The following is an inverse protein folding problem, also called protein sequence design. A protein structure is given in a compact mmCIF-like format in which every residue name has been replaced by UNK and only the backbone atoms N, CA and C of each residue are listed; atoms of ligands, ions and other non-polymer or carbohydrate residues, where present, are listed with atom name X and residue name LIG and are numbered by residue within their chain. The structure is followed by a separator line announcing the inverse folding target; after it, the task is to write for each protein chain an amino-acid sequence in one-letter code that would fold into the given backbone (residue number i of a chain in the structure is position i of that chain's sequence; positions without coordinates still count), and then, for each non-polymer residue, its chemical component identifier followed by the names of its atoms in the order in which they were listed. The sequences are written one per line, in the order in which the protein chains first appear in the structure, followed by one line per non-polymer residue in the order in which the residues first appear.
data_IF_699188408847
#
_entry.id   IF_699188408847
#
_cell.length_a   1.000
_cell.length_b   1.000
_cell.length_c   1.000
_cell.angle_alpha   90.00
_cell.angle_beta   90.00
_cell.angle_gamma   90.00
#
_symmetry.space_group_name_H-M   'P 1'
#
loop_
_entity.id
_entity.type
_entity.pdbx_description
1 polymer ?
#
# COMPACT_ATOMS: atom_id res chain seq x y z
N UNK A 1 -23.97 17.80 -17.74
CA UNK A 1 -23.55 16.42 -16.82
C UNK A 1 -22.37 16.07 -17.54
N UNK A 2 -21.34 16.78 -16.93
CA UNK A 2 -20.49 15.33 -17.84
C UNK A 2 -19.73 15.09 -16.27
N UNK A 3 -19.79 14.04 -16.46
CA UNK A 3 -18.98 12.60 -15.57
C UNK A 3 -17.59 13.18 -15.84
N UNK A 4 -16.60 13.58 -14.78
CA UNK A 4 -15.21 13.44 -15.15
C UNK A 4 -14.69 12.67 -14.32
N UNK A 5 -14.42 11.05 -15.03
CA UNK A 5 -13.31 10.35 -14.69
C UNK A 5 -12.13 10.27 -14.24
N UNK A 6 -12.05 12.12 -14.08
CA UNK A 6 -10.33 11.98 -13.81
C UNK A 6 -10.03 12.05 -12.35
N UNK A 7 -8.82 11.22 -12.04
CA UNK A 7 -8.48 11.26 -10.71
C UNK A 7 -8.17 12.55 -9.96
N UNK A 8 -8.31 12.82 -9.03
CA UNK A 8 -7.83 13.78 -7.93
C UNK A 8 -6.51 14.04 -7.99
N UNK A 9 -5.82 15.15 -8.49
CA UNK A 9 -4.12 15.34 -8.40
C UNK A 9 -3.50 15.21 -7.89
N UNK A 10 -3.93 15.72 -6.42
CA UNK A 10 -3.41 14.67 -5.40
C UNK A 10 -3.34 13.65 -4.70
N UNK A 11 -4.31 12.95 -5.52
CA UNK A 11 -4.42 11.59 -5.34
C UNK A 11 -3.33 10.74 -6.72
N UNK A 12 -3.48 11.39 -7.74
CA UNK A 12 -2.55 10.96 -8.35
C UNK A 12 -1.00 10.78 -8.38
N UNK A 13 -0.65 11.81 -7.59
CA UNK A 13 0.83 11.98 -7.13
C UNK A 13 0.93 11.33 -5.88
N UNK A 14 -0.03 10.67 -4.78
CA UNK A 14 0.10 10.13 -3.73
C UNK A 14 -0.10 8.32 -4.33
N UNK A 15 -0.64 8.49 -5.47
CA UNK A 15 -0.39 6.95 -6.22
C UNK A 15 0.88 6.93 -6.80
N UNK A 16 1.47 7.65 -7.18
CA UNK A 16 2.95 7.62 -7.98
C UNK A 16 4.05 7.59 -6.67
N UNK A 17 3.85 8.12 -5.36
CA UNK A 17 4.56 7.87 -4.41
C UNK A 17 4.47 6.33 -3.76
N UNK A 18 3.70 5.79 -4.21
CA UNK A 18 3.26 4.04 -3.42
C UNK A 18 3.66 3.44 -4.49
N UNK A 19 3.50 3.87 -6.01
CA UNK A 19 4.10 2.72 -7.31
C UNK A 19 5.92 2.83 -6.84
N UNK A 20 6.57 3.74 -6.91
CA UNK A 20 8.14 4.50 -6.32
C UNK A 20 8.67 3.69 -4.71
N UNK A 21 7.47 3.55 -3.82
CA UNK A 21 7.56 2.71 -2.87
C UNK A 21 7.51 1.44 -2.59
N UNK A 22 6.37 0.32 -3.50
CA UNK A 22 6.76 -0.93 -3.16
C UNK A 22 7.81 -1.03 -4.08
N UNK A 23 8.29 -0.51 -5.22
CA UNK A 23 9.65 -0.81 -6.35
C UNK A 23 10.21 -0.40 -5.41
N UNK A 24 10.85 0.38 -4.66
CA UNK A 24 12.29 0.26 -3.98
C UNK A 24 12.05 -0.34 -2.72
N UNK A 25 11.28 -0.94 -1.88
CA UNK A 25 11.12 -0.90 -0.79
C UNK A 25 10.60 -2.35 -0.43
N UNK A 26 9.42 -2.33 -0.42
CA UNK A 26 8.57 -3.60 -1.01
C UNK A 26 9.35 -4.66 -1.72
N UNK A 27 9.16 -4.90 -2.53
CA UNK A 27 9.91 -5.50 -4.08
C UNK A 27 11.17 -6.23 -3.73
N UNK A 28 12.10 -5.86 -3.02
CA UNK A 28 13.35 -6.44 -3.04
C UNK A 28 13.13 -6.96 -1.49
N UNK A 29 12.66 -6.77 -0.71
CA UNK A 29 12.11 -7.60 0.55
C UNK A 29 11.18 -8.64 0.48
N UNK A 30 10.18 -8.83 -0.83
CA UNK A 30 9.61 -9.57 -1.26
C UNK A 30 10.71 -11.19 -1.82
N UNK A 31 11.83 -10.15 -2.62
CA UNK A 31 12.57 -11.41 -2.88
C UNK A 31 13.29 -11.88 -2.09
N UNK A 32 13.86 -11.54 -1.38
CA UNK A 32 14.16 -11.95 0.58
C UNK A 32 13.51 -12.62 1.59
N UNK A 33 12.50 -12.35 1.74
CA UNK A 33 11.66 -12.87 2.38
C UNK A 33 10.46 -13.73 2.07
N UNK A 34 11.14 -15.47 1.83
CA UNK A 34 10.41 -16.87 0.86
C UNK A 34 8.76 -16.94 1.68
N UNK A 35 8.82 -16.29 2.76
CA UNK A 35 7.59 -16.81 3.84
C UNK A 35 7.02 -15.58 4.78
N UNK A 36 6.29 -14.56 3.65
CA UNK A 36 5.65 -13.55 4.20
C UNK A 36 4.59 -13.71 5.43
N UNK A 37 4.29 -15.09 5.55
CA UNK A 37 3.80 -15.20 6.94
C UNK A 37 4.43 -16.14 8.06
N UNK A 38 4.99 -16.83 7.76
CA UNK A 38 6.17 -17.13 9.35
C UNK A 38 6.55 -16.16 9.83
N UNK A 39 5.96 -16.05 10.88
CA UNK A 39 6.37 -14.73 12.11
C UNK A 39 7.64 -14.58 12.50
N UNK A 40 8.43 -15.79 12.47
CA UNK A 40 9.29 -16.63 12.80
C UNK A 40 10.28 -16.11 12.41
N UNK A 41 10.72 -16.08 10.99
CA UNK A 41 11.39 -15.72 10.50
C UNK A 41 12.38 -14.32 10.91
N UNK A 42 13.66 -14.53 11.28
CA UNK A 42 14.28 -13.24 11.72
C UNK A 42 14.70 -12.48 10.74
N UNK A 43 14.45 -12.20 9.27
CA UNK A 43 15.01 -11.38 8.25
C UNK A 43 13.21 -10.91 8.01
N UNK A 44 12.37 -11.52 7.77
CA UNK A 44 10.64 -10.93 8.07
C UNK A 44 10.89 -9.79 9.12
N UNK A 45 11.24 -10.49 10.07
CA UNK A 45 11.51 -9.12 11.74
C UNK A 45 11.88 -8.37 11.71
N UNK A 46 13.10 -8.40 11.29
CA UNK A 46 13.85 -6.99 10.61
C UNK A 46 13.51 -6.13 9.80
N UNK A 47 12.72 -6.91 8.68
CA UNK A 47 12.46 -5.90 7.46
C UNK A 47 10.74 -5.40 7.25
N UNK A 48 9.93 -6.03 7.58
CA UNK A 48 8.59 -5.57 7.16
C UNK A 48 8.03 -5.08 8.18
N UNK A 49 8.50 -5.18 9.54
CA UNK A 49 7.84 -4.06 10.76
C UNK A 49 8.30 -2.32 10.50
N UNK A 50 9.63 -2.26 9.83
CA UNK A 50 9.45 -0.98 9.45
C UNK A 50 9.15 -0.08 8.35
N UNK A 51 8.85 -1.20 7.47
CA UNK A 51 7.56 -0.79 6.32
C UNK A 51 5.96 -0.69 6.86
N UNK A 52 5.74 -1.64 7.46
CA UNK A 52 4.60 -1.34 8.12
C UNK A 52 4.45 -0.04 8.79
N UNK A 53 5.49 0.58 9.58
CA UNK A 53 5.37 1.79 10.17
C UNK A 53 5.30 3.03 8.85
N UNK A 54 6.03 3.06 8.03
CA UNK A 54 5.62 4.11 7.07
C UNK A 54 4.35 3.77 6.43
N UNK A 55 4.27 2.93 6.25
CA UNK A 55 2.58 2.64 5.47
C UNK A 55 1.81 3.40 6.87
N UNK A 56 1.32 3.26 7.63
CA UNK A 56 0.74 3.73 9.10
C UNK A 56 0.80 5.09 8.51
N UNK A 57 1.98 5.70 8.68
CA UNK A 57 2.41 7.51 9.06
C UNK A 57 2.21 7.94 7.92
N UNK A 58 2.12 7.38 6.26
CA UNK A 58 1.50 7.93 5.53
C UNK A 58 -0.53 7.80 5.35
N UNK A 59 -0.70 7.29 6.34
CA UNK A 59 -2.25 6.82 6.28
C UNK A 59 -2.44 6.15 5.16
N UNK A 60 -2.23 5.20 4.69
CA UNK A 60 -2.39 4.02 3.91
C UNK A 60 -2.63 2.88 4.64
N UNK A 61 -2.67 2.70 5.71
CA UNK A 61 -2.79 1.46 6.62
C UNK A 61 -4.73 1.66 6.99
N UNK A 62 -4.76 0.28 6.47
CA UNK A 62 -6.62 -0.02 6.91
C UNK A 62 -7.24 0.81 5.94
N UNK A 63 -6.50 1.60 4.93
CA UNK A 63 -7.47 2.19 4.01
C UNK A 63 -9.01 2.33 3.99
N UNK A 64 -9.34 0.69 4.32
CA UNK A 64 -10.66 0.46 3.93
C UNK A 64 -11.91 0.27 5.17
N UNK A 65 -10.79 0.74 6.36
CA UNK A 65 -11.65 0.70 7.40
C UNK A 65 -12.04 2.30 7.90
N UNK A 66 -13.42 2.75 7.96
CA UNK A 66 -13.88 3.72 8.02
C UNK A 66 -13.48 4.47 9.64
N UNK A 67 -13.48 6.00 9.17
CA UNK A 67 -12.79 6.78 10.75
C UNK A 67 -12.99 6.34 11.77
N UNK A 68 -13.73 5.75 12.49
CA UNK A 68 -14.23 5.04 13.55
C UNK A 68 -13.48 3.84 14.00
N UNK A 69 -12.96 3.43 13.25
CA UNK A 69 -11.89 2.21 13.43
C UNK A 69 -10.38 2.61 13.13
N UNK A 70 -10.28 3.86 13.41
CA UNK A 70 -8.73 4.21 12.85
C UNK A 70 -8.30 4.30 11.35
N UNK A 71 -9.40 4.26 10.28
CA UNK A 71 -8.63 4.08 9.02
C UNK A 71 -9.68 5.40 8.21
N UNK A 72 -8.79 5.92 7.68
CA UNK A 72 -9.33 7.12 6.85
C UNK A 72 -10.26 7.11 6.05
N UNK A 73 -11.10 6.04 5.36
CA UNK A 73 -11.86 5.61 4.53
C UNK A 73 -12.24 6.22 3.20
N UNK A 74 -11.14 6.02 2.41
CA UNK A 74 -10.73 6.74 1.43
C UNK A 74 -11.62 6.16 0.31
N UNK A 75 -12.62 5.89 0.11
CA UNK A 75 -14.24 5.51 -0.84
C UNK A 75 -13.48 4.37 -1.48
N UNK A 76 -14.32 3.58 -2.28
CA UNK A 76 -14.11 2.45 -3.14
C UNK A 76 -12.92 2.63 -4.44
N UNK A 77 -13.41 3.62 -5.14
CA UNK A 77 -12.33 3.86 -6.13
C UNK A 77 -10.85 4.38 -5.84
N UNK A 78 -10.97 4.97 -4.28
CA UNK A 78 -9.24 5.46 -4.20
C UNK A 78 -8.61 4.04 -3.55
N UNK A 79 -9.40 3.04 -3.11
CA UNK A 79 -9.16 1.24 -2.77
C UNK A 79 -8.66 0.61 -3.49
N UNK A 80 -9.30 0.90 -5.16
CA UNK A 80 -9.35 0.08 -6.54
C UNK A 80 -8.02 0.65 -6.84
N UNK A 81 -7.73 1.98 -7.34
CA UNK A 81 -6.58 2.79 -7.75
C UNK A 81 -5.38 2.32 -6.62
N UNK A 82 -5.38 1.90 -5.53
CA UNK A 82 -4.38 1.56 -4.85
C UNK A 82 -4.15 -0.27 -4.82
N UNK A 83 -5.00 -0.80 -5.12
CA UNK A 83 -4.61 -1.81 -5.43
C UNK A 83 -4.67 -2.91 -6.55
N UNK A 84 -4.88 -1.79 -7.63
CA UNK A 84 -3.97 -1.59 -9.18
C UNK A 84 -2.91 -1.76 -8.78
N UNK A 85 -2.05 -0.54 -8.16
CA UNK A 85 -0.55 -0.77 -7.70
C UNK A 85 0.07 -1.89 -7.57
N UNK A 86 -0.85 -2.39 -6.14
CA UNK A 86 -0.12 -3.55 -5.49
C UNK A 86 -0.54 -5.11 -6.15
N UNK A 87 -1.42 -4.91 -7.06
CA UNK A 87 -2.10 -6.30 -7.86
C UNK A 87 -0.49 -6.40 -9.18
N UNK A 88 0.02 -5.27 -9.45
CA UNK A 88 0.89 -5.43 -10.64
C UNK A 88 2.13 -5.99 -10.02
N UNK A 89 2.73 -5.80 -8.76
CA UNK A 89 3.57 -6.57 -7.90
C UNK A 89 3.69 -7.70 -7.27
N UNK A 90 2.56 -8.50 -7.03
CA UNK A 90 2.79 -9.13 -6.58
C UNK A 90 2.87 -10.56 -6.95
N UNK A 91 3.82 -11.06 -6.86
CA UNK A 91 4.27 -12.08 -7.80
C UNK A 91 3.03 -13.53 -7.94
N UNK A 92 2.95 -14.07 -8.81
CA UNK A 92 2.17 -15.16 -9.41
C UNK A 92 3.11 -16.75 -8.99
#
# INVERSE_FOLDING_TARGET
MTWDFSTDPEWAAQLERVDEFVRSECEPVDMLVKESHDLKDPVRQALIPPLQQIVKLRGLWATHLGPHLGGPGYGQLKLALLNEILGRWRRS
#
